data_IF_415432258025
#
_entry.id   IF_415432258025
#
_cell.length_a   1.000
_cell.length_b   1.000
_cell.length_c   1.000
_cell.angle_alpha   90.00
_cell.angle_beta   90.00
_cell.angle_gamma   90.00
#
_symmetry.space_group_name_H-M   'P 1'
#
loop_
_entity.id
_entity.type
_entity.pdbx_description
1 polymer ?
#
# COMPACT_ATOMS: atom_id res chain seq x y z
N UNK A 1 19.44 -8.95 4.46
CA UNK A 1 18.62 -9.47 3.50
C UNK A 1 18.75 -8.74 2.40
N UNK A 2 18.61 -9.47 1.22
CA UNK A 2 19.47 -8.60 -0.25
C UNK A 2 17.90 -9.40 -0.88
N UNK A 3 17.00 -8.41 -1.18
CA UNK A 3 15.99 -8.24 -2.36
C UNK A 3 16.45 -8.90 -3.83
N UNK A 4 15.73 -9.88 -4.56
CA UNK A 4 16.16 -10.44 -5.96
C UNK A 4 15.87 -8.90 -6.81
N UNK A 5 16.79 -8.74 -7.55
CA UNK A 5 16.84 -8.06 -8.36
C UNK A 5 15.11 -7.22 -8.87
N UNK A 6 15.31 -5.99 -9.34
CA UNK A 6 13.83 -5.77 -9.51
C UNK A 6 12.66 -5.42 -8.52
N UNK A 7 13.16 -6.13 -7.40
CA UNK A 7 12.42 -6.32 -5.64
C UNK A 7 12.05 -4.78 -4.88
N UNK A 8 11.04 -4.22 -4.57
CA UNK A 8 10.90 -3.33 -3.77
C UNK A 8 9.99 -3.72 -2.82
N UNK A 9 10.61 -3.52 -1.44
CA UNK A 9 9.76 -4.14 -0.42
C UNK A 9 9.60 -2.73 0.67
N UNK A 10 8.80 -2.71 1.08
CA UNK A 10 8.11 -1.29 1.32
C UNK A 10 7.41 -1.71 2.95
N UNK A 11 7.46 -1.24 4.08
CA UNK A 11 7.61 -1.78 5.30
C UNK A 11 6.71 -0.66 5.96
N UNK A 12 5.28 -0.58 6.86
CA UNK A 12 4.53 0.54 7.49
C UNK A 12 5.48 1.08 8.41
N UNK A 13 6.52 0.21 9.40
CA UNK A 13 7.04 0.92 10.30
C UNK A 13 8.51 0.07 10.04
N UNK A 14 9.85 0.31 11.02
CA UNK A 14 10.90 0.05 11.17
C UNK A 14 11.27 -1.14 12.16
N UNK A 15 12.02 -1.75 11.46
CA UNK A 15 12.30 -3.43 12.34
C UNK A 15 12.26 -3.07 14.14
N UNK A 16 11.11 -3.94 14.57
CA UNK A 16 10.93 -4.12 16.11
C UNK A 16 10.13 -2.80 16.49
N UNK A 17 9.58 -2.37 15.26
CA UNK A 17 8.64 -0.73 16.11
C UNK A 17 7.02 -1.31 16.06
N UNK A 18 6.26 -0.61 15.83
CA UNK A 18 4.84 -0.83 15.64
C UNK A 18 4.33 0.06 14.85
N UNK A 19 3.64 -0.84 13.93
CA UNK A 19 2.57 0.43 12.85
C UNK A 19 1.42 0.64 13.85
N UNK A 20 0.77 1.87 13.74
CA UNK A 20 -0.59 2.31 14.00
C UNK A 20 -1.54 1.52 12.64
N UNK A 21 -2.59 0.78 13.94
CA UNK A 21 -3.84 0.41 13.27
C UNK A 21 -4.63 1.65 12.42
N UNK A 22 -4.41 2.99 12.75
CA UNK A 22 -5.03 4.01 12.70
C UNK A 22 -6.03 4.78 13.89
N UNK A 23 -6.76 5.74 13.59
CA UNK A 23 -7.52 6.47 14.98
C UNK A 23 -8.85 7.09 14.54
N UNK A 24 -9.49 7.32 15.66
CA UNK A 24 -11.11 8.25 15.36
C UNK A 24 -11.52 7.45 14.15
N UNK A 25 -12.01 8.19 13.08
CA UNK A 25 -12.77 7.45 12.37
C UNK A 25 -11.99 7.02 10.98
N UNK A 26 -10.91 6.97 10.54
CA UNK A 26 -9.77 6.51 9.77
C UNK A 26 -10.37 4.76 9.48
N UNK A 27 -10.39 3.94 8.35
CA UNK A 27 -10.99 2.92 8.00
C UNK A 27 -9.78 1.77 8.27
N UNK A 28 -8.42 2.71 7.97
CA UNK A 28 -7.16 1.94 7.59
C UNK A 28 -5.99 2.51 8.50
N UNK A 29 -4.59 1.32 8.76
CA UNK A 29 -4.00 1.38 9.06
C UNK A 29 -3.21 3.20 8.97
N UNK A 30 -2.46 4.03 9.99
CA UNK A 30 -2.06 4.97 9.49
C UNK A 30 -1.02 5.34 8.20
N UNK A 31 0.21 4.16 8.14
CA UNK A 31 0.20 4.03 6.36
C UNK A 31 -0.50 4.00 5.73
N UNK A 32 -1.14 2.72 5.51
CA UNK A 32 -2.12 2.55 4.51
C UNK A 32 -2.85 3.30 3.89
N UNK A 33 -3.64 4.68 5.55
CA UNK A 33 -4.04 5.74 5.06
C UNK A 33 -3.48 6.80 4.28
N UNK A 34 -1.67 7.36 4.63
CA UNK A 34 -1.11 7.90 3.99
C UNK A 34 -0.80 7.23 1.88
N UNK A 35 -0.50 5.87 2.21
CA UNK A 35 -0.24 5.64 0.85
C UNK A 35 -1.61 5.81 0.09
N UNK A 36 -2.37 5.50 0.37
CA UNK A 36 -4.04 5.87 -0.88
C UNK A 36 -3.80 6.83 -0.98
N UNK A 37 -3.39 8.21 -0.24
CA UNK A 37 -3.55 9.21 -0.90
C UNK A 37 -2.60 9.54 -1.81
N UNK A 38 -1.34 8.70 -1.53
CA UNK A 38 -0.11 9.59 -2.57
C UNK A 38 -0.39 8.38 -3.82
N UNK A 39 -0.54 7.54 -3.43
CA UNK A 39 -0.80 6.64 -5.10
C UNK A 39 -1.98 6.83 -6.09
N UNK A 40 -2.92 7.92 -5.41
CA UNK A 40 -3.81 8.42 -6.14
C UNK A 40 -3.52 9.70 -6.95
N UNK A 41 -2.37 10.10 -6.81
CA UNK A 41 -0.97 11.00 -7.07
C UNK A 41 -1.04 10.79 -8.81
N UNK A 42 -1.34 11.12 -9.93
CA UNK A 42 -0.73 10.84 -11.01
C UNK A 42 0.42 11.33 -11.29
N UNK A 43 1.54 10.39 -12.32
CA UNK A 43 3.01 10.55 -12.88
C UNK A 43 3.65 11.13 -11.95
N UNK A 44 3.42 10.21 -10.79
CA UNK A 44 4.94 10.19 -9.61
C UNK A 44 5.71 8.90 -9.77
N UNK A 45 7.13 9.21 -9.66
CA UNK A 45 7.87 7.92 -9.04
C UNK A 45 6.88 7.03 -8.40
N UNK A 46 7.31 5.60 -8.02
CA UNK A 46 7.47 4.97 -6.74
C UNK A 46 8.20 5.48 -5.51
N UNK A 47 9.76 6.23 -6.00
CA UNK A 47 10.19 6.62 -4.63
C UNK A 47 9.77 7.66 -3.99
N UNK A 48 9.44 8.76 -5.05
CA UNK A 48 8.89 10.28 -4.45
C UNK A 48 7.31 9.69 -3.80
N UNK A 49 6.28 8.72 -4.10
CA UNK A 49 5.17 8.09 -3.08
C UNK A 49 5.79 7.71 -2.37
N UNK A 50 7.06 6.87 -2.06
CA UNK A 50 7.21 6.36 -0.40
C UNK A 50 7.63 7.04 0.21
N UNK A 51 8.77 7.74 -0.37
CA UNK A 51 9.66 9.27 0.44
C UNK A 51 8.26 10.22 1.15
N UNK A 52 7.15 10.74 0.24
CA UNK A 52 6.09 11.27 0.41
C UNK A 52 5.28 10.65 1.69
N UNK A 53 4.74 9.12 2.13
CA UNK A 53 3.84 8.48 2.53
C UNK A 53 4.85 8.44 4.03
N UNK A 54 6.40 8.15 3.91
CA UNK A 54 7.16 7.94 4.89
C UNK A 54 7.29 9.55 5.69
N UNK A 55 6.98 10.84 5.14
CA UNK A 55 7.75 11.93 5.63
C UNK A 55 5.84 12.28 6.48
N UNK A 56 4.85 11.82 5.61
CA UNK A 56 3.44 11.82 6.10
C UNK A 56 3.32 11.02 7.55
N UNK A 57 3.45 9.98 7.25
CA UNK A 57 3.37 9.31 8.46
C UNK A 57 4.54 9.48 9.81
N UNK A 58 5.62 9.89 9.53
CA UNK A 58 6.54 10.21 10.70
C UNK A 58 5.84 11.52 11.50
N UNK A 59 5.38 12.58 10.54
CA UNK A 59 4.62 13.30 11.18
C UNK A 59 3.62 13.55 11.61
N UNK A 60 2.56 12.31 11.28
CA UNK A 60 1.00 12.10 11.73
C UNK A 60 1.77 11.34 13.12
N UNK A 61 2.49 10.30 13.24
CA UNK A 61 2.35 9.72 14.48
C UNK A 61 3.59 10.59 15.58
N UNK A 62 3.82 11.77 15.26
CA UNK A 62 4.88 12.24 16.03
C UNK A 62 6.50 11.46 15.87
N UNK A 63 6.71 10.94 15.38
CA UNK A 63 8.07 10.61 14.99
C UNK A 63 7.81 8.95 15.66
N UNK A 64 6.64 8.48 16.19
CA UNK A 64 6.72 7.11 16.65
C UNK A 64 6.33 6.29 15.46
N UNK A 65 6.06 6.14 14.37
CA UNK A 65 6.08 5.47 13.11
C UNK A 65 6.97 5.98 12.24
N UNK A 66 8.15 4.73 11.96
CA UNK A 66 8.91 5.43 10.96
C UNK A 66 9.46 3.87 9.80
N UNK A 67 8.42 4.36 8.83
CA UNK A 67 8.40 3.60 7.39
C UNK A 67 9.94 2.77 7.07
N UNK A 68 9.99 1.86 6.61
CA UNK A 68 10.78 1.35 6.18
C UNK A 68 11.24 0.55 4.87
N UNK A 69 12.07 0.82 4.13
CA UNK A 69 12.65 0.08 2.61
C UNK A 69 13.46 -0.53 2.34
N UNK A 70 13.52 -1.37 1.84
CA UNK A 70 14.84 -2.14 1.20
C UNK A 70 13.99 -2.47 -0.44
N UNK A 71 15.26 -2.34 -1.30
CA UNK A 71 14.79 -2.08 -2.95
C UNK A 71 15.97 -2.64 -3.18
N UNK A 72 16.32 -3.38 -4.28
CA UNK A 72 16.64 -3.63 -5.60
C UNK A 72 16.59 -3.59 -6.77
N UNK A 73 15.75 -2.17 -7.47
CA UNK A 73 15.11 -1.66 -7.93
C UNK A 73 16.30 -0.65 -8.68
N UNK A 74 16.69 -0.89 -9.60
CA UNK A 74 17.60 0.26 -10.10
C UNK A 74 17.23 1.30 -11.13
N UNK A 75 17.91 2.69 -11.50
CA UNK A 75 17.38 3.96 -11.51
C UNK A 75 16.45 3.66 -12.86
N UNK A 76 17.16 3.26 -14.08
CA UNK A 76 16.56 2.78 -15.21
C UNK A 76 14.60 1.91 -15.02
N UNK A 77 14.76 1.31 -13.87
CA UNK A 77 12.92 0.81 -13.99
C UNK A 77 11.74 1.58 -13.79
N UNK A 78 12.09 2.92 -13.84
CA UNK A 78 10.82 3.62 -14.05
C UNK A 78 9.48 3.88 -13.92
N UNK A 79 9.66 3.44 -12.33
CA UNK A 79 8.28 2.72 -11.73
C UNK A 79 7.32 3.65 -11.67
N UNK A 80 5.64 3.51 -12.06
CA UNK A 80 4.90 4.36 -11.73
C UNK A 80 3.54 3.93 -11.40
N UNK A 81 2.84 4.10 -10.41
CA UNK A 81 1.97 3.37 -9.78
C UNK A 81 0.65 3.88 -10.75
N UNK A 82 0.68 5.32 -11.09
CA UNK A 82 -0.90 5.97 -11.37
C UNK A 82 0.13 6.71 -12.74
N UNK A 83 0.10 5.77 -13.51
CA UNK A 83 0.69 6.72 -15.03
C UNK A 83 -0.14 7.08 -15.37
N UNK A 84 0.07 8.11 -16.11
CA UNK A 84 -0.59 8.92 -16.99
C UNK A 84 -0.32 8.44 -18.26
N UNK A 85 -1.00 7.43 -19.14
CA UNK A 85 -0.89 6.87 -20.56
C UNK A 85 -0.64 8.55 -21.42
N UNK A 86 -0.12 8.71 -22.08
CA UNK A 86 -0.18 9.70 -23.38
C UNK A 86 -1.22 9.14 -24.05
N UNK A 87 -1.67 7.79 -23.99
CA UNK A 87 -2.64 6.94 -24.82
C UNK A 87 -3.59 6.61 -24.67
N UNK A 88 -4.37 7.11 -23.46
CA UNK A 88 -5.04 6.86 -22.41
C UNK A 88 -6.49 6.09 -22.74
N UNK A 89 -6.24 4.78 -23.99
CA UNK A 89 -7.37 4.20 -23.73
C UNK A 89 -7.14 2.81 -22.68
N UNK A 90 -7.56 3.00 -21.62
CA UNK A 90 -7.75 2.94 -20.74
C UNK A 90 -7.60 1.13 -20.83
N UNK A 91 -6.79 0.44 -19.85
CA UNK A 91 -6.69 -1.12 -19.27
C UNK A 91 -8.39 -1.48 -18.80
N UNK A 92 -8.68 -2.49 -19.06
CA UNK A 92 -10.60 -2.70 -18.49
C UNK A 92 -10.12 -2.48 -17.19
N UNK A 93 -10.87 -2.20 -16.68
CA UNK A 93 -11.20 -2.32 -14.94
C UNK A 93 -11.17 -3.60 -14.45
N UNK A 94 -10.70 -4.18 -13.57
CA UNK A 94 -10.87 -5.20 -12.83
C UNK A 94 -12.40 -5.26 -12.52
N UNK A 95 -13.18 -6.35 -13.32
CA UNK A 95 -14.44 -6.48 -12.85
C UNK A 95 -14.50 -7.36 -12.12
N UNK A 96 -14.55 -7.41 -10.48
CA UNK A 96 -13.86 -8.39 -9.35
C UNK A 96 -15.21 -8.07 -9.25
N UNK A 97 -16.68 -9.28 -10.08
CA UNK A 97 -17.79 -9.78 -9.98
C UNK A 97 -17.28 -10.34 -8.37
N UNK A 98 -17.40 -9.94 -7.04
CA UNK A 98 -16.89 -10.91 -5.90
C UNK A 98 -18.50 -12.02 -6.15
N UNK A 99 -18.31 -13.15 -6.02
CA UNK A 99 -19.06 -14.07 -6.41
C UNK A 99 -19.08 -14.34 -4.81
N UNK A 100 -20.27 -14.45 -4.22
CA UNK A 100 -20.18 -14.33 -2.61
C UNK A 100 -20.49 -16.14 -2.70
N UNK A 101 -19.51 -16.97 -1.60
CA UNK A 101 -19.20 -17.97 -1.45
C UNK A 101 -20.35 -17.90 -0.89
N UNK A 102 -21.04 -19.18 -1.72
CA UNK A 102 -22.37 -19.49 -0.47
C UNK A 102 -21.35 -20.13 1.04
N UNK A 103 -21.58 -19.72 1.67
CA UNK A 103 -21.59 -20.29 3.61
C UNK A 103 -22.64 -20.79 4.18
N UNK A 104 -22.93 -22.32 3.58
CA UNK A 104 -24.19 -23.15 4.01
C UNK A 104 -23.61 -23.18 5.37
N UNK A 105 -23.75 -22.44 6.95
CA UNK A 105 -23.62 -23.29 7.88
C UNK A 105 -24.21 -24.39 8.03
N UNK A 106 -23.65 -25.48 7.75
CA UNK A 106 -24.96 -26.25 8.83
C UNK A 106 -24.75 -26.72 9.85
N UNK A 107 -25.60 -25.80 10.45
CA UNK A 107 -25.55 -25.89 12.28
C UNK A 107 -26.83 -27.49 12.29
N UNK A 108 -25.90 -28.57 12.74
CA UNK A 108 -26.69 -29.59 13.31
C UNK A 108 -26.92 -29.65 14.88
N UNK A 109 -28.11 -28.76 14.83
CA UNK A 109 -28.46 -29.23 15.97
C UNK A 109 -28.92 -30.65 16.15
N UNK A 110 -29.02 -31.48 16.98
CA UNK A 110 -29.44 -32.50 17.55
C UNK A 110 -29.16 -33.26 18.47
N UNK A 111 -29.49 -33.30 20.03
CA UNK A 111 -29.50 -33.74 21.31
C UNK A 111 -28.90 -35.35 21.30
#
# INVERSE_FOLDING_TARGET
MIAPGGTLLQFACAPGSLAADGGGQDRNGLYTKHLLKQISVPNKHVDLIFSSVGAEVYKESKGKQMPYRVSSVMIDDNIYLNAIDADSKRLPSPSSKRTPVPTTVNIATKF
#
